data_IF_712138891815
#
_entry.id   IF_712138891815
#
_cell.length_a   1.000
_cell.length_b   1.000
_cell.length_c   1.000
_cell.angle_alpha   90.00
_cell.angle_beta   90.00
_cell.angle_gamma   90.00
#
_symmetry.space_group_name_H-M   'P 1'
#
loop_
_entity.id
_entity.type
_entity.pdbx_description
1 polymer ?
#
# COMPACT_ATOMS: atom_id res chain seq x y z
N UNK A 1 10.51 21.06 -9.87
CA UNK A 1 10.58 20.23 -10.07
C UNK A 1 9.34 18.89 -9.14
N UNK A 2 8.30 19.03 -10.00
CA UNK A 2 7.34 18.47 -9.10
C UNK A 2 7.21 16.85 -9.25
N UNK A 3 7.85 15.84 -8.07
CA UNK A 3 7.82 14.63 -7.99
C UNK A 3 5.90 14.52 -7.99
N UNK A 4 6.29 13.66 -9.48
CA UNK A 4 4.79 13.03 -9.90
C UNK A 4 4.75 11.81 -8.69
N UNK A 5 3.43 11.93 -7.98
CA UNK A 5 3.61 10.49 -7.09
C UNK A 5 3.61 9.42 -7.31
N UNK A 6 4.11 8.84 -6.89
CA UNK A 6 4.18 7.48 -6.47
C UNK A 6 2.79 6.43 -6.48
N UNK A 7 2.20 5.75 -7.74
CA UNK A 7 1.18 4.72 -7.19
C UNK A 7 1.89 3.56 -6.46
N UNK A 8 1.34 3.42 -5.47
CA UNK A 8 1.93 2.37 -4.42
C UNK A 8 0.84 1.65 -3.73
N UNK A 9 0.96 0.01 -3.64
CA UNK A 9 -0.40 -0.79 -3.59
C UNK A 9 0.76 -1.41 -2.09
N UNK A 10 -0.05 -1.85 -1.08
CA UNK A 10 0.54 -2.32 0.21
C UNK A 10 -0.21 -2.84 0.81
N UNK A 11 0.24 -3.88 1.44
CA UNK A 11 -0.55 -5.16 1.95
C UNK A 11 -0.21 -5.59 3.29
N UNK A 12 -0.56 -4.88 4.10
CA UNK A 12 0.14 -5.24 5.96
C UNK A 12 -1.10 -4.97 6.70
N UNK A 13 -0.51 -5.85 8.24
CA UNK A 13 -1.61 -5.66 9.20
C UNK A 13 -1.66 -4.19 9.53
N UNK A 14 -3.19 -3.76 9.69
CA UNK A 14 -3.30 -2.27 10.42
C UNK A 14 -3.32 -2.25 11.77
N UNK A 15 -2.23 -1.92 12.66
CA UNK A 15 -1.96 -1.89 13.94
C UNK A 15 -2.82 -0.63 14.22
N UNK A 16 -2.93 0.75 13.74
CA UNK A 16 -4.13 1.72 14.67
C UNK A 16 -4.58 2.30 13.07
N UNK A 17 -5.70 2.82 13.67
CA UNK A 17 -6.67 3.48 12.98
C UNK A 17 -7.64 4.62 14.08
N UNK A 18 -7.69 6.04 13.35
CA UNK A 18 -8.63 6.90 14.14
C UNK A 18 -9.36 7.44 13.03
N UNK A 19 -11.01 7.20 13.15
CA UNK A 19 -12.32 7.64 13.07
C UNK A 19 -12.30 9.69 12.38
N UNK A 20 -11.86 9.61 13.74
CA UNK A 20 -11.70 11.18 13.61
C UNK A 20 -10.19 12.31 13.28
N UNK A 21 -9.54 11.49 13.01
CA UNK A 21 -8.30 12.09 11.90
C UNK A 21 -7.96 11.32 10.44
N UNK A 22 -9.03 10.24 10.43
CA UNK A 22 -9.10 9.59 9.24
C UNK A 22 -7.43 8.88 8.80
N UNK A 23 -6.42 8.89 9.64
CA UNK A 23 -5.14 7.85 9.29
C UNK A 23 -5.24 7.24 10.24
N UNK A 24 -4.98 5.96 9.36
CA UNK A 24 -4.66 4.54 9.64
C UNK A 24 -2.80 4.66 9.67
N UNK A 25 -2.44 3.63 10.26
CA UNK A 25 -1.20 3.58 10.58
C UNK A 25 -1.17 1.35 10.12
N UNK A 26 -0.17 1.26 9.16
CA UNK A 26 0.43 -0.11 9.29
C UNK A 26 1.87 -0.53 9.40
N UNK A 27 2.35 -1.46 9.94
CA UNK A 27 3.71 -1.81 9.96
C UNK A 27 4.15 -2.87 9.58
N UNK A 28 5.34 -3.03 9.40
CA UNK A 28 6.14 -4.25 8.92
C UNK A 28 7.40 -4.39 9.55
N UNK A 29 7.63 -4.98 10.50
CA UNK A 29 8.70 -4.73 11.24
C UNK A 29 9.00 -3.89 12.11
N UNK A 30 9.91 -3.53 12.23
CA UNK A 30 10.12 -1.66 12.76
C UNK A 30 9.67 -0.98 11.77
N UNK A 31 9.47 -0.86 10.66
CA UNK A 31 8.80 0.06 9.68
C UNK A 31 7.12 0.88 9.76
N UNK A 32 7.11 1.86 9.69
CA UNK A 32 5.23 1.92 9.93
C UNK A 32 5.06 3.16 8.70
N UNK A 33 3.62 3.00 8.02
CA UNK A 33 3.13 3.69 7.29
C UNK A 33 2.19 4.42 7.51
N UNK A 34 1.80 6.07 7.19
CA UNK A 34 0.58 6.65 7.60
C UNK A 34 0.02 6.50 6.53
N UNK A 35 -1.17 6.31 6.40
CA UNK A 35 -2.58 5.87 5.66
C UNK A 35 -3.49 6.79 5.89
N UNK A 36 -3.46 8.06 4.75
CA UNK A 36 -4.69 8.79 4.65
C UNK A 36 -5.78 8.15 4.06
N UNK A 37 -6.60 8.12 5.12
CA UNK A 37 -8.28 7.06 4.71
C UNK A 37 -9.54 8.41 4.30
N UNK A 38 -9.18 9.49 4.48
CA UNK A 38 -10.36 10.71 4.09
C UNK A 38 -11.38 10.06 2.51
N UNK A 39 -10.61 9.50 1.75
CA UNK A 39 -11.26 9.44 0.50
C UNK A 39 -11.53 8.07 0.42
N UNK A 40 -11.94 6.86 1.06
CA UNK A 40 -12.16 5.51 1.20
C UNK A 40 -13.88 5.48 1.86
N UNK A 41 -14.68 4.43 1.20
CA UNK A 41 -16.03 4.84 1.97
C UNK A 41 -16.12 3.99 2.80
N UNK A 42 -15.43 3.46 3.29
CA UNK A 42 -15.40 2.45 4.36
C UNK A 42 -14.81 3.07 5.88
N UNK A 43 -15.47 3.14 6.50
CA UNK A 43 -14.62 3.86 7.92
C UNK A 43 -15.06 2.47 8.88
N UNK A 44 -14.81 1.26 8.69
CA UNK A 44 -14.84 0.27 9.73
C UNK A 44 -13.73 -0.55 9.36
N UNK A 45 -12.37 -0.21 9.67
CA UNK A 45 -11.34 -0.69 9.48
C UNK A 45 -11.11 -1.54 10.97
N UNK A 46 -10.72 -2.66 10.59
CA UNK A 46 -10.30 -4.03 11.71
C UNK A 46 -8.82 -4.04 12.33
N UNK A 47 -8.49 -3.07 13.51
CA UNK A 47 -6.98 -3.46 14.09
C UNK A 47 -6.79 -4.84 13.93
N UNK A 48 -5.80 -5.02 13.48
CA UNK A 48 -5.25 -6.31 13.58
C UNK A 48 -5.39 -7.28 11.75
N UNK A 49 -5.94 -6.84 11.43
CA UNK A 49 -6.74 -7.14 10.16
C UNK A 49 -5.48 -7.43 9.16
N UNK A 50 -5.62 -7.33 7.67
CA UNK A 50 -4.64 -7.38 7.01
C UNK A 50 -5.60 -6.60 5.76
N UNK A 51 -4.82 -5.15 5.04
CA UNK A 51 -5.25 -4.43 4.65
C UNK A 51 -4.62 -4.18 3.01
N UNK A 52 -5.54 -3.98 1.79
CA UNK A 52 -4.75 -3.65 0.83
C UNK A 52 -4.83 -2.45 0.56
N UNK A 53 -3.76 -1.09 0.70
CA UNK A 53 -4.61 0.52 0.44
C UNK A 53 -3.50 0.08 -0.92
N UNK A 54 -4.41 0.97 -1.43
CA UNK A 54 -3.77 1.94 -2.77
C UNK A 54 -3.85 3.08 -3.13
N UNK A 55 -3.04 3.68 -3.29
CA UNK A 55 -3.06 5.30 -3.34
C UNK A 55 -1.60 5.89 -4.02
N UNK A 56 -1.70 7.21 -3.85
CA UNK A 56 0.10 8.25 -4.20
C UNK A 56 0.30 8.10 -2.84
N UNK A 57 1.99 7.93 -2.87
CA UNK A 57 2.94 7.93 -1.85
C UNK A 57 3.00 9.02 -1.99
N UNK A 58 3.35 10.05 -0.50
CA UNK A 58 3.35 11.65 -0.59
C UNK A 58 4.41 11.76 0.88
N UNK A 59 5.95 12.37 0.14
CA UNK A 59 6.97 12.31 1.02
C UNK A 59 7.00 13.91 1.58
N UNK A 60 6.26 13.92 3.13
CA UNK A 60 6.06 15.11 3.62
C UNK A 60 7.62 15.73 4.07
N UNK A 61 7.57 16.84 4.33
CA UNK A 61 8.44 18.18 4.01
C UNK A 61 9.90 17.58 5.89
N UNK A 62 9.11 16.73 6.88
CA UNK A 62 9.83 16.62 7.83
C UNK A 62 10.29 15.02 7.41
N UNK A 63 10.21 14.49 6.53
CA UNK A 63 10.36 13.06 5.87
C UNK A 63 9.79 11.66 6.27
N UNK A 64 8.55 12.64 6.99
CA UNK A 64 7.33 11.02 7.20
C UNK A 64 6.76 10.78 5.78
N UNK A 65 6.22 9.67 5.23
CA UNK A 65 5.57 9.17 4.03
C UNK A 65 4.61 8.66 4.78
N UNK A 66 3.65 9.53 3.84
CA UNK A 66 1.69 9.68 3.58
C UNK A 66 1.37 8.93 2.54
N UNK A 67 0.89 7.82 2.50
CA UNK A 67 -0.09 7.32 1.50
C UNK A 67 -1.61 7.67 1.56
N UNK A 68 -1.92 8.63 0.75
CA UNK A 68 -3.33 9.26 0.61
C UNK A 68 -3.88 7.89 -0.18
N UNK A 69 -4.37 7.21 0.33
CA UNK A 69 -5.89 5.80 -0.07
C UNK A 69 -6.35 6.56 -1.11
N UNK A 70 -6.90 5.74 -2.28
CA UNK A 70 -7.65 5.54 -3.02
C UNK A 70 -8.93 4.14 -2.87
N UNK A 71 -7.93 3.24 -2.29
CA UNK A 71 -8.43 2.14 -2.20
C UNK A 71 -8.05 1.53 -0.85
N UNK A 72 -9.00 0.69 -0.43
CA UNK A 72 -8.85 0.23 1.28
C UNK A 72 -9.52 -1.22 1.26
N UNK A 73 -9.07 -2.27 1.31
CA UNK A 73 -9.83 -3.66 0.87
C UNK A 73 -9.32 -4.46 2.36
N UNK A 74 -10.13 -5.10 3.25
CA UNK A 74 -9.60 -6.20 3.93
C UNK A 74 -9.47 -6.94 2.84
N UNK A 75 -8.31 -7.62 3.43
CA UNK A 75 -8.02 -9.28 2.33
C UNK A 75 -7.28 -10.37 3.57
N UNK A 76 -8.25 -9.95 4.90
CA UNK A 76 -7.94 -11.43 5.65
C UNK A 76 -8.40 -12.65 4.84
N UNK A 77 -7.75 -13.53 4.70
CA UNK A 77 -7.56 -14.83 4.19
C UNK A 77 -6.75 -14.80 3.06
N UNK A 78 -5.85 -14.18 2.34
CA UNK A 78 -4.76 -13.59 1.43
C UNK A 78 -4.07 -14.64 2.22
N UNK A 79 -3.45 -15.56 1.12
CA UNK A 79 -2.25 -16.39 1.51
C UNK A 79 -1.34 -15.66 1.17
N UNK A 80 0.08 -14.53 2.03
CA UNK A 80 0.24 -13.66 1.20
C UNK A 80 1.60 -13.92 0.52
N UNK A 81 2.74 -15.40 1.14
CA UNK A 81 3.46 -15.89 0.81
C UNK A 81 2.87 -16.38 -0.79
N UNK A 82 2.12 -17.15 -1.19
CA UNK A 82 1.81 -16.91 -2.46
C UNK A 82 1.66 -15.95 -3.62
N UNK A 83 1.33 -14.86 -2.45
CA UNK A 83 0.56 -13.38 -3.66
C UNK A 83 2.09 -12.79 -3.99
N UNK A 84 2.96 -12.86 -2.46
CA UNK A 84 4.70 -12.11 -3.02
C UNK A 84 4.92 -13.09 -4.31
N UNK A 85 4.99 -14.48 -4.18
CA UNK A 85 5.81 -15.28 -5.27
C UNK A 85 5.15 -14.93 -6.37
N UNK A 86 3.89 -14.45 -6.08
CA UNK A 86 2.71 -14.54 -7.76
C UNK A 86 3.21 -13.10 -8.61
N UNK A 87 3.70 -12.26 -7.80
CA UNK A 87 4.11 -10.70 -7.41
C UNK A 87 5.04 -10.49 -8.57
N UNK A 88 6.41 -11.29 -7.60
CA UNK A 88 7.95 -11.93 -8.67
C UNK A 88 7.74 -12.54 -10.04
N UNK A 89 7.05 -13.57 -10.20
CA UNK A 89 6.89 -14.22 -11.63
C UNK A 89 5.83 -13.17 -12.21
N UNK A 90 5.25 -12.54 -11.95
CA UNK A 90 4.51 -11.20 -12.86
C UNK A 90 5.90 -10.10 -12.94
N UNK A 91 6.70 -9.66 -12.57
CA UNK A 91 7.62 -9.14 -12.72
C UNK A 91 9.04 -9.59 -13.81
N UNK A 92 9.00 -10.97 -13.81
CA UNK A 92 10.02 -11.36 -14.07
C UNK A 92 9.42 -11.37 -15.67
N UNK A 93 8.37 -11.87 -15.82
CA UNK A 93 7.68 -12.08 -17.46
C UNK A 93 7.28 -10.43 -17.96
N UNK A 94 7.38 -9.56 -16.99
CA UNK A 94 7.44 -7.99 -17.74
C UNK A 94 8.55 -7.78 -17.97
N UNK A 95 9.79 -7.80 -17.43
CA UNK A 95 11.10 -7.70 -17.93
C UNK A 95 11.44 -8.28 -18.93
N UNK A 96 11.47 -9.84 -19.22
CA UNK A 96 11.61 -10.38 -20.17
C UNK A 96 11.25 -9.72 -21.35
N UNK A 97 9.51 -9.25 -21.77
CA UNK A 97 9.35 -8.39 -22.38
C UNK A 97 9.88 -7.40 -23.12
N UNK A 98 10.18 -6.53 -21.77
CA UNK A 98 10.84 -5.42 -22.51
C UNK A 98 12.20 -5.34 -22.78
N UNK A 99 12.73 -6.62 -22.46
CA UNK A 99 14.24 -7.06 -23.32
C UNK A 99 13.85 -7.33 -24.62
N UNK A 100 13.02 -7.70 -24.78
CA UNK A 100 12.61 -8.39 -26.51
C UNK A 100 11.86 -7.28 -27.20
N UNK A 101 11.75 -6.81 -26.51
CA UNK A 101 10.91 -5.15 -27.77
C UNK A 101 12.41 -4.16 -27.51
N UNK A 102 13.73 -4.22 -27.11
CA UNK A 102 14.79 -3.52 -27.41
C UNK A 102 15.95 -3.63 -28.23
N UNK A 103 15.22 -4.91 -29.28
CA UNK A 103 15.95 -5.23 -30.22
C UNK A 103 15.08 -5.45 -31.09
#
# INVERSE_FOLDING_TARGET
MVFRGLISAFHLRLQEYSVETTIAMIVDGDASLKIDTQHLRDHSFRIGSIYQFIGQLQIQPDNEALLRARVGRNVDGLELNLYYQSLQLVMLFQAERTRCQST
#
